data_IF_006689700622
#
_entry.id   IF_006689700622
#
_cell.length_a   1.000
_cell.length_b   1.000
_cell.length_c   1.000
_cell.angle_alpha   90.00
_cell.angle_beta   90.00
_cell.angle_gamma   90.00
#
_symmetry.space_group_name_H-M   'P 1'
#
loop_
_entity.id
_entity.type
_entity.pdbx_description
1 polymer ?
#
# COMPACT_ATOMS: atom_id res chain seq x y z
N UNK A 1 1.88 2.77 5.64
CA UNK A 1 0.76 1.86 5.68
C UNK A 1 1.29 2.68 7.86
N UNK A 2 2.32 3.02 8.29
CA UNK A 2 2.08 2.87 10.04
C UNK A 2 1.00 4.10 10.50
N UNK A 3 0.66 5.29 9.47
CA UNK A 3 -0.19 6.13 9.90
C UNK A 3 -1.93 5.43 9.53
N UNK A 4 -1.97 4.56 8.64
CA UNK A 4 -3.27 3.81 8.22
C UNK A 4 -3.80 3.03 9.25
N UNK A 5 -2.97 2.13 9.22
CA UNK A 5 -2.68 0.93 10.60
C UNK A 5 -3.31 2.29 12.06
N UNK A 6 -2.21 2.75 12.72
CA UNK A 6 -2.84 3.78 13.56
C UNK A 6 -3.76 4.75 13.24
N UNK A 7 -4.27 5.01 12.16
CA UNK A 7 -5.74 5.78 11.90
C UNK A 7 -6.99 4.72 12.11
N UNK A 8 -6.83 3.79 11.25
CA UNK A 8 -7.61 2.27 11.85
C UNK A 8 -7.59 1.78 12.99
N UNK A 9 -6.65 1.29 13.93
CA UNK A 9 -7.06 0.79 14.90
C UNK A 9 -6.91 1.92 16.27
N UNK A 10 -6.24 2.62 16.69
CA UNK A 10 -6.03 4.09 17.35
C UNK A 10 -7.11 4.76 17.17
N UNK A 11 -6.81 5.63 16.33
CA UNK A 11 -7.33 6.73 15.88
C UNK A 11 -9.06 7.04 16.04
N UNK A 12 -9.60 6.01 15.23
CA UNK A 12 -10.97 5.85 14.77
C UNK A 12 -11.27 5.81 15.65
N UNK A 13 -11.09 4.15 16.68
CA UNK A 13 -11.73 3.99 17.84
C UNK A 13 -12.06 5.23 19.08
N UNK A 14 -10.70 6.22 18.62
CA UNK A 14 -10.94 7.04 19.91
C UNK A 14 -11.90 8.17 19.24
N UNK A 15 -12.25 8.50 17.88
CA UNK A 15 -12.71 9.39 17.31
C UNK A 15 -14.33 9.40 17.88
N UNK A 16 -14.46 7.56 17.88
CA UNK A 16 -16.18 7.20 18.21
C UNK A 16 -16.38 7.54 19.60
N UNK A 17 -15.42 7.54 20.03
CA UNK A 17 -15.68 8.25 21.55
C UNK A 17 -15.94 9.70 21.87
N UNK A 18 -14.86 10.22 21.21
CA UNK A 18 -14.78 11.91 21.62
C UNK A 18 -15.89 13.09 20.16
N UNK A 19 -16.50 11.97 19.18
CA UNK A 19 -16.95 12.19 18.45
C UNK A 19 -16.81 12.83 17.22
N UNK A 20 -17.01 13.22 16.05
CA UNK A 20 -16.88 14.00 14.33
C UNK A 20 -16.38 15.12 14.75
N UNK A 21 -16.54 15.84 15.63
CA UNK A 21 -16.07 17.39 16.13
C UNK A 21 -14.28 17.18 16.33
N UNK A 22 -14.11 16.22 16.67
CA UNK A 22 -12.85 16.23 17.91
C UNK A 22 -11.73 15.63 16.44
N UNK A 23 -12.32 15.10 15.50
CA UNK A 23 -11.75 13.98 14.26
C UNK A 23 -11.86 15.26 13.32
N UNK A 24 -13.02 16.40 12.93
CA UNK A 24 -12.56 17.07 12.50
C UNK A 24 -11.85 18.63 12.70
N UNK A 25 -11.51 18.55 13.84
CA UNK A 25 -10.83 19.46 14.66
C UNK A 25 -9.06 19.16 13.90
N UNK A 26 -9.02 17.86 14.56
CA UNK A 26 -7.76 17.38 14.06
C UNK A 26 -7.62 17.13 12.82
N UNK A 27 -8.53 17.19 12.17
CA UNK A 27 -8.59 17.07 10.41
C UNK A 27 -7.96 18.45 9.98
N UNK A 28 -8.81 18.76 10.05
CA UNK A 28 -8.44 20.46 9.63
C UNK A 28 -7.06 21.17 9.74
N UNK A 29 -6.41 20.53 11.05
CA UNK A 29 -4.82 20.75 10.95
C UNK A 29 -3.67 19.92 10.88
N UNK A 30 -4.53 18.75 10.32
CA UNK A 30 -2.96 17.78 10.49
C UNK A 30 -3.17 17.35 8.56
N UNK A 31 -4.62 16.94 8.49
CA UNK A 31 -4.70 16.52 6.98
C UNK A 31 -4.98 17.43 6.11
N UNK A 32 -6.04 18.51 6.32
CA UNK A 32 -6.16 19.55 5.33
C UNK A 32 -4.59 20.84 5.53
N UNK A 33 -3.93 20.61 7.00
CA UNK A 33 -2.63 21.69 6.81
C UNK A 33 -1.71 21.11 6.53
N UNK A 34 -0.56 20.58 7.21
CA UNK A 34 0.57 19.85 7.31
C UNK A 34 0.62 18.63 6.07
N UNK A 35 -0.64 17.68 6.13
CA UNK A 35 -0.82 16.83 5.37
C UNK A 35 -1.60 17.01 4.11
N UNK A 36 -1.68 18.20 3.37
CA UNK A 36 -2.60 18.30 2.03
C UNK A 36 -2.11 18.47 0.70
N UNK A 37 -0.69 18.49 0.76
CA UNK A 37 0.39 18.10 -0.10
C UNK A 37 0.73 16.73 0.25
N UNK A 38 1.72 16.54 1.28
CA UNK A 38 2.74 15.58 1.26
C UNK A 38 1.79 14.22 1.33
N UNK A 39 0.47 14.02 2.37
CA UNK A 39 -0.35 12.77 1.96
C UNK A 39 -0.64 11.92 0.97
N UNK A 40 -1.19 13.49 -0.45
CA UNK A 40 -1.80 12.93 -1.95
C UNK A 40 -0.37 12.81 -2.26
N UNK A 41 1.11 13.30 -2.20
CA UNK A 41 2.23 13.20 -3.04
C UNK A 41 2.65 11.87 -2.78
N UNK A 42 2.96 11.14 -1.48
CA UNK A 42 3.51 10.02 -1.58
C UNK A 42 2.48 9.63 -1.72
N UNK A 43 1.02 8.90 -1.65
CA UNK A 43 0.18 8.26 -2.48
C UNK A 43 -0.09 7.96 -3.56
N UNK A 44 0.58 9.25 -4.42
CA UNK A 44 0.56 9.30 -5.88
C UNK A 44 1.89 8.34 -5.92
N UNK A 45 2.93 8.76 -5.56
CA UNK A 45 4.12 8.37 -6.11
C UNK A 45 4.24 6.69 -5.66
N UNK A 46 3.86 6.21 -4.54
CA UNK A 46 3.20 4.75 -4.22
C UNK A 46 2.65 4.15 -5.37
N UNK A 47 1.45 4.70 -5.87
CA UNK A 47 0.72 3.87 -6.74
C UNK A 47 1.89 3.92 -8.18
N UNK A 48 2.19 5.52 -8.39
CA UNK A 48 2.76 5.42 -9.38
C UNK A 48 4.44 4.07 -9.78
N UNK A 49 4.65 3.76 -8.38
CA UNK A 49 5.78 2.86 -8.10
C UNK A 49 5.12 1.65 -8.43
N UNK A 50 4.22 1.48 -8.00
CA UNK A 50 3.54 -0.12 -7.32
C UNK A 50 3.07 -0.37 -9.61
N UNK A 51 2.41 0.51 -10.47
CA UNK A 51 2.46 0.57 -11.80
C UNK A 51 3.50 -0.08 -12.34
N UNK A 52 4.23 1.24 -12.20
CA UNK A 52 5.65 1.02 -13.07
C UNK A 52 6.61 -0.37 -12.68
N UNK A 53 6.25 -0.96 -11.39
CA UNK A 53 7.23 -2.28 -10.87
C UNK A 53 6.35 -3.49 -12.06
N UNK A 54 5.06 -3.41 -11.84
CA UNK A 54 3.57 -4.64 -13.07
C UNK A 54 4.47 -3.86 -14.38
N UNK A 55 4.55 -2.92 -14.89
CA UNK A 55 4.77 -2.81 -15.78
C UNK A 55 6.48 -3.24 -16.57
N UNK A 56 7.15 -2.75 -15.91
CA UNK A 56 8.68 -3.44 -15.44
C UNK A 56 8.52 -5.10 -15.83
N UNK A 57 8.05 -5.92 -15.18
CA UNK A 57 7.11 -7.21 -14.93
C UNK A 57 7.23 -7.69 -16.30
N UNK A 58 6.22 -6.81 -16.75
CA UNK A 58 5.18 -7.20 -18.01
C UNK A 58 6.29 -7.46 -19.31
N UNK A 59 7.65 -6.41 -19.19
CA UNK A 59 8.33 -6.24 -20.22
C UNK A 59 10.00 -7.31 -20.15
N UNK A 60 9.71 -7.70 -18.65
CA UNK A 60 10.60 -8.70 -18.25
C UNK A 60 10.27 -10.63 -18.82
N UNK A 61 10.59 -10.30 -19.59
CA UNK A 61 10.61 -11.79 -20.02
C UNK A 61 11.16 -13.53 -19.20
N UNK A 62 12.27 -12.59 -18.66
CA UNK A 62 12.62 -13.65 -17.86
C UNK A 62 12.02 -13.84 -16.40
N UNK A 63 11.41 -12.93 -15.83
CA UNK A 63 10.59 -12.98 -14.39
C UNK A 63 9.66 -13.92 -14.43
N UNK A 64 9.88 -14.69 -13.62
CA UNK A 64 9.09 -15.94 -13.00
C UNK A 64 7.52 -15.24 -12.90
N UNK A 65 6.70 -16.43 -12.64
CA UNK A 65 5.08 -15.86 -12.98
C UNK A 65 5.09 -15.71 -11.53
N UNK A 66 5.26 -16.62 -10.81
CA UNK A 66 5.42 -16.44 -8.99
C UNK A 66 5.83 -15.39 -8.32
N UNK A 67 6.87 -14.45 -9.30
CA UNK A 67 6.91 -13.26 -9.04
C UNK A 67 6.18 -12.05 -9.74
N UNK A 68 5.78 -12.55 -10.76
CA UNK A 68 4.45 -11.70 -11.59
C UNK A 68 3.19 -11.57 -10.69
N UNK A 69 2.79 -12.94 -10.42
CA UNK A 69 1.30 -12.15 -10.25
C UNK A 69 1.47 -11.41 -8.59
N UNK A 70 2.72 -11.36 -7.94
CA UNK A 70 2.10 -10.39 -6.45
C UNK A 70 2.52 -9.10 -7.13
N UNK A 71 3.05 -9.12 -7.98
CA UNK A 71 3.24 -7.72 -8.44
C UNK A 71 2.05 -6.78 -8.80
N UNK A 72 1.34 -7.78 -10.15
CA UNK A 72 -0.02 -7.23 -10.26
C UNK A 72 -1.04 -7.47 -9.35
N UNK A 73 -1.34 -7.92 -8.37
CA UNK A 73 -2.05 -8.19 -7.44
C UNK A 73 -1.81 -6.82 -6.75
N UNK A 74 -0.52 -6.29 -6.31
CA UNK A 74 -0.18 -4.79 -5.92
C UNK A 74 -0.39 -3.92 -6.41
N UNK A 75 -0.10 -3.67 -7.91
CA UNK A 75 -0.37 -2.67 -8.37
C UNK A 75 -2.37 -2.23 -8.33
N UNK A 76 -2.46 -3.45 -8.81
CA UNK A 76 -4.02 -3.48 -8.98
C UNK A 76 -4.70 -2.98 -7.33
N UNK A 77 -4.41 -3.64 -6.32
CA UNK A 77 -4.51 -3.09 -5.27
C UNK A 77 -4.17 -1.65 -4.86
N UNK A 78 -3.32 -1.16 -5.07
CA UNK A 78 -2.92 0.21 -5.37
C UNK A 78 -4.04 1.13 -5.99
N UNK A 79 -4.12 0.53 -6.63
CA UNK A 79 -5.33 1.12 -8.01
C UNK A 79 -6.57 1.13 -7.49
N UNK A 80 -7.03 0.12 -6.55
CA UNK A 80 -8.29 -0.01 -5.46
C UNK A 80 -8.58 1.15 -4.79
N UNK A 81 -7.13 1.00 -3.81
CA UNK A 81 -6.90 1.65 -2.73
C UNK A 81 -6.72 3.74 -3.66
N UNK A 82 -6.45 3.52 -4.99
CA UNK A 82 -6.44 5.15 -5.38
C UNK A 82 -8.03 5.42 -6.05
N UNK A 83 -8.92 4.42 -6.35
CA UNK A 83 -10.04 4.54 -6.59
C UNK A 83 -10.91 4.92 -5.20
N UNK A 84 -10.76 4.43 -4.35
CA UNK A 84 -11.05 4.68 -3.13
C UNK A 84 -10.79 6.40 -2.35
N UNK A 85 -9.80 6.50 -2.35
CA UNK A 85 -9.39 8.04 -2.32
C UNK A 85 -9.82 9.28 -3.05
N UNK A 86 -10.83 8.89 -4.30
CA UNK A 86 -11.65 9.55 -4.93
C UNK A 86 -12.50 9.93 -4.58
N UNK A 87 -13.09 8.77 -3.84
CA UNK A 87 -14.36 9.43 -2.59
C UNK A 87 -14.29 9.88 -1.47
N UNK A 88 -12.72 9.39 -0.73
CA UNK A 88 -12.73 9.85 0.36
C UNK A 88 -12.08 11.44 0.53
N UNK A 89 -11.27 12.13 -0.43
CA UNK A 89 -11.05 13.27 -0.72
C UNK A 89 -11.49 14.28 -0.36
N UNK A 90 -12.98 14.15 -1.41
CA UNK A 90 -13.71 15.29 -1.29
C UNK A 90 -14.58 15.20 0.23
N UNK A 91 -14.23 14.36 0.64
CA UNK A 91 -15.15 14.23 2.05
C UNK A 91 -14.52 14.85 2.92
N UNK A 92 -12.97 14.45 2.98
CA UNK A 92 -12.06 15.42 3.79
C UNK A 92 -12.26 16.88 3.31
N UNK A 93 -12.01 17.24 2.43
CA UNK A 93 -11.67 18.38 1.35
C UNK A 93 -12.99 19.64 2.52
N UNK A 94 -14.08 19.03 2.65
CA UNK A 94 -15.16 19.57 2.47
C UNK A 94 -15.62 19.85 4.22
N UNK A 95 -14.65 19.16 5.15
CA UNK A 95 -14.48 19.00 6.94
C UNK A 95 -14.06 20.68 6.49
N UNK A 96 -13.36 21.21 5.87
CA UNK A 96 -13.10 22.61 6.17
C UNK A 96 -14.39 23.84 6.37
N UNK A 97 -15.15 23.12 5.52
CA UNK A 97 -16.01 24.11 5.50
C UNK A 97 -17.74 23.80 5.99
N UNK A 98 -17.86 22.43 6.73
CA UNK A 98 -18.69 21.82 7.79
C UNK A 98 -19.00 22.38 8.99
N UNK A 99 -20.33 23.28 9.44
CA UNK A 99 -20.24 23.92 10.29
C UNK A 99 -21.00 23.45 11.62
N UNK A 100 -22.07 22.27 10.96
CA UNK A 100 -23.27 21.71 11.08
C UNK A 100 -22.88 20.13 11.66
N UNK A 101 -23.15 19.94 12.95
CA UNK A 101 -22.84 18.37 13.46
C UNK A 101 -23.64 17.36 12.79
N UNK A 102 -24.64 17.06 12.25
CA UNK A 102 -25.14 16.36 11.84
C UNK A 102 -24.21 15.85 10.57
N UNK A 103 -24.14 16.74 9.37
CA UNK A 103 -23.45 17.13 8.39
C UNK A 103 -22.03 16.48 8.95
N UNK A 104 -21.17 16.95 9.64
CA UNK A 104 -20.08 16.62 10.30
C UNK A 104 -20.01 15.25 10.51
N UNK A 105 -20.98 14.62 11.48
CA UNK A 105 -20.87 13.01 12.00
C UNK A 105 -21.28 12.12 10.40
N UNK A 106 -22.28 12.54 9.01
CA UNK A 106 -22.17 12.00 8.31
C UNK A 106 -21.41 11.83 7.80
N UNK A 107 -19.88 13.08 7.49
CA UNK A 107 -19.02 13.33 6.85
C UNK A 107 -17.85 12.38 7.25
N UNK A 108 -18.11 12.45 8.79
CA UNK A 108 -16.87 11.21 9.54
C UNK A 108 -17.28 10.10 9.17
N UNK A 109 -18.65 9.14 9.22
CA UNK A 109 -18.83 7.64 8.77
C UNK A 109 -18.58 7.21 7.38
N UNK A 110 -18.89 8.25 6.40
CA UNK A 110 -18.43 8.16 5.03
C UNK A 110 -16.73 8.01 4.76
N UNK A 111 -15.79 8.94 5.65
CA UNK A 111 -14.65 8.79 5.39
C UNK A 111 -14.23 7.39 6.05
N UNK A 112 -15.04 7.58 7.54
CA UNK A 112 -14.21 6.21 8.37
C UNK A 112 -14.48 4.76 7.26
N UNK A 113 -15.66 4.91 6.28
CA UNK A 113 -15.69 3.80 5.65
C UNK A 113 -14.79 3.28 4.39
N UNK A 114 -15.25 4.72 3.53
CA UNK A 114 -14.09 4.63 2.38
C UNK A 114 -12.71 4.99 2.48
N UNK A 115 -12.45 5.99 3.52
CA UNK A 115 -11.03 6.62 3.31
C UNK A 115 -9.74 5.33 5.12
N UNK A 116 -10.91 5.02 5.50
CA UNK A 116 -9.90 4.20 6.63
C UNK A 116 -10.24 2.79 5.51
N UNK A 117 -10.92 2.26 6.25
CA UNK A 117 -11.42 0.96 6.14
C UNK A 117 -11.35 -0.10 4.82
N UNK A 118 -12.42 0.80 3.79
CA UNK A 118 -11.99 0.14 2.77
C UNK A 118 -10.41 0.01 2.06
N UNK A 119 -10.51 1.31 2.51
CA UNK A 119 -8.50 2.07 1.41
C UNK A 119 -8.07 1.02 2.41
N UNK A 120 -7.92 0.93 3.69
CA UNK A 120 -6.79 0.23 4.45
C UNK A 120 -6.84 -1.30 4.01
N UNK A 121 -7.93 -1.82 3.99
CA UNK A 121 -8.17 -3.18 2.87
C UNK A 121 -6.99 -3.33 2.44
N UNK A 122 -7.62 -2.25 1.19
CA UNK A 122 -7.00 -2.36 -0.46
C UNK A 122 -4.88 -2.15 -0.08
N UNK A 123 -5.01 -1.45 0.78
CA UNK A 123 -3.62 -1.18 1.20
C UNK A 123 -2.99 -1.74 1.59
N UNK A 124 -3.66 -2.60 3.13
CA UNK A 124 -3.09 -3.92 3.12
C UNK A 124 -2.89 -4.79 2.30
N UNK A 125 -3.69 -5.30 1.57
CA UNK A 125 -3.59 -6.29 0.50
C UNK A 125 -2.28 -6.04 -0.35
N UNK A 126 -2.11 -4.67 -0.59
CA UNK A 126 -1.45 -4.11 -1.76
C UNK A 126 0.41 -4.52 -0.72
N UNK A 127 0.54 -4.22 0.89
CA UNK A 127 1.36 -4.49 1.40
C UNK A 127 1.82 -5.69 1.57
N UNK A 128 1.23 -6.83 1.40
CA UNK A 128 1.14 -8.47 1.99
C UNK A 128 1.42 -8.33 0.48
N UNK A 129 0.80 -8.23 -1.03
CA UNK A 129 1.64 -8.50 -1.91
C UNK A 129 2.76 -8.29 -2.20
N UNK A 130 3.06 -7.23 -1.61
CA UNK A 130 5.13 -6.40 -2.16
C UNK A 130 5.88 -7.33 -1.02
N UNK A 131 5.66 -8.02 -0.13
CA UNK A 131 6.03 -8.80 1.09
C UNK A 131 6.26 -9.99 -0.29
N UNK A 132 4.86 -10.83 -0.33
CA UNK A 132 5.04 -12.03 -1.27
C UNK A 132 5.88 -11.81 -2.27
N UNK A 133 5.97 -10.67 -3.67
CA UNK A 133 6.80 -10.37 -4.62
C UNK A 133 8.62 -10.63 -4.09
N UNK A 134 8.95 -9.86 -2.81
CA UNK A 134 9.99 -10.11 -2.40
C UNK A 134 10.47 -11.46 -1.73
N UNK A 135 9.85 -12.25 -1.24
CA UNK A 135 9.88 -13.25 -0.32
C UNK A 135 10.21 -14.19 -2.06
N UNK A 136 9.26 -14.07 -3.01
CA UNK A 136 9.55 -15.42 -4.41
C UNK A 136 10.88 -14.96 -5.21
N UNK A 137 10.84 -13.32 -5.07
CA UNK A 137 12.25 -13.24 -5.16
C UNK A 137 13.21 -13.39 -4.87
N UNK A 138 13.32 -13.33 -3.50
CA UNK A 138 14.77 -14.09 -2.56
C UNK A 138 15.00 -16.01 -2.89
N UNK A 139 13.68 -15.96 -2.83
CA UNK A 139 13.86 -17.64 -3.17
C UNK A 139 14.32 -18.32 -4.54
N UNK A 140 13.96 -17.56 -5.33
CA UNK A 140 14.33 -17.64 -6.58
C UNK A 140 15.81 -17.40 -6.81
N UNK A 141 16.17 -16.29 -6.15
CA UNK A 141 18.20 -16.04 -6.23
C UNK A 141 18.58 -17.31 -5.77
N UNK A 142 18.16 -17.83 -4.14
CA UNK A 142 18.75 -18.73 -3.37
C UNK A 142 19.01 -19.82 -4.31
N UNK A 143 18.07 -20.20 -5.14
CA UNK A 143 18.21 -21.38 -5.86
C UNK A 143 19.09 -21.53 -7.29
N UNK A 144 18.77 -20.32 -7.47
CA UNK A 144 19.52 -20.00 -8.78
C UNK A 144 21.37 -20.14 -8.32
N UNK A 145 21.19 -19.66 -7.42
CA UNK A 145 23.05 -19.83 -6.31
C UNK A 145 23.62 -20.78 -6.10
N UNK A 146 22.24 -21.98 -5.75
CA UNK A 146 22.90 -23.44 -5.48
C UNK A 146 22.70 -23.94 -6.35
N UNK A 147 22.24 -23.69 -7.52
CA UNK A 147 22.46 -24.83 -8.55
C UNK A 147 24.16 -24.20 -9.54
N UNK A 148 24.39 -23.06 -9.34
CA UNK A 148 25.88 -22.41 -9.90
C UNK A 148 26.73 -22.77 -8.81
N UNK A 149 26.63 -23.43 -7.38
CA UNK A 149 27.91 -23.74 -6.88
C UNK A 149 27.76 -25.52 -6.66
N UNK A 150 26.54 -26.40 -6.89
CA UNK A 150 26.36 -27.69 -7.31
C UNK A 150 27.08 -27.75 -8.75
N UNK A 151 27.03 -26.70 -9.47
CA UNK A 151 27.92 -27.26 -10.75
C UNK A 151 29.89 -26.93 -10.80
N UNK A 152 29.63 -26.17 -10.08
CA UNK A 152 31.50 -25.66 -9.77
C UNK A 152 31.84 -26.82 -9.28
N UNK A 153 30.80 -27.57 -7.98
CA UNK A 153 31.26 -28.43 -7.24
C UNK A 153 31.37 -30.01 -7.86
N UNK A 154 31.01 -30.29 -9.04
CA UNK A 154 30.43 -31.19 -9.30
C UNK A 154 31.95 -31.00 -11.11
N UNK A 155 32.13 -30.08 -11.65
CA UNK A 155 33.02 -29.96 -12.57
C UNK A 155 34.17 -29.98 -12.08
N UNK A 156 34.72 -29.47 -10.64
CA UNK A 156 36.12 -29.32 -9.78
C UNK A 156 36.12 -30.85 -9.58
N UNK A 157 35.27 -32.13 -9.56
CA UNK A 157 35.13 -33.20 -9.10
C UNK A 157 35.89 -34.15 -10.43
N UNK A 158 35.42 -33.71 -11.48
CA UNK A 158 35.43 -34.07 -12.78
C UNK A 158 37.23 -33.97 -12.97
N UNK A 159 37.82 -33.40 -12.66
CA UNK A 159 39.36 -33.03 -12.93
C UNK A 159 40.17 -33.60 -11.60
N UNK A 160 40.34 -34.73 -11.57
CA UNK A 160 41.18 -35.12 -10.51
C UNK A 160 42.51 -35.91 -11.32
N UNK A 161 42.94 -35.11 -12.41
CA UNK A 161 44.07 -36.04 -12.92
C UNK A 161 44.71 -34.64 -14.37
N UNK A 162 45.36 -34.14 -13.95
CA UNK A 162 46.39 -33.28 -14.51
C UNK A 162 48.23 -33.18 -14.08
#
# INVERSE_FOLDING_TARGET
>A
MGSLLDRSLVATPAWNELGAQAWAAYSRQADLGNGQILYPAAFIGWTALAVAAAVSVRFDHTAPRSFALPVYAQAACMLAAMATTLKAAPIMLDVADIHNTTALQHAFDQFTLWGVYIRGAALGLAFLSALWATATSCAVRQRALLDVQEKEASSGRANPLS
#
